data_IF_811974397436
#
_entry.id   IF_811974397436
#
_cell.length_a   1.000
_cell.length_b   1.000
_cell.length_c   1.000
_cell.angle_alpha   90.00
_cell.angle_beta   90.00
_cell.angle_gamma   90.00
#
_symmetry.space_group_name_H-M   'P 1'
#
loop_
_entity.id
_entity.type
_entity.pdbx_description
1 polymer ?
#
# COMPACT_ATOMS: atom_id res chain seq x y z
N UNK A 1 -1.25 14.63 6.69
CA UNK A 1 -2.55 14.62 6.34
C UNK A 1 -2.51 13.76 4.84
N UNK A 2 -3.28 12.29 4.95
CA UNK A 2 -3.51 11.58 3.71
C UNK A 2 -4.81 11.60 2.48
N UNK A 3 -4.05 11.82 1.56
CA UNK A 3 -4.64 12.26 0.13
C UNK A 3 -6.33 11.58 0.30
N UNK A 4 -5.55 9.74 0.47
CA UNK A 4 -6.46 8.92 0.00
C UNK A 4 -6.15 7.86 1.31
N UNK A 5 -7.05 7.35 1.99
CA UNK A 5 -7.33 6.02 2.42
C UNK A 5 -8.36 4.80 1.38
N UNK A 6 -7.43 3.50 1.78
CA UNK A 6 -7.80 2.34 0.98
C UNK A 6 -8.48 1.35 2.34
N UNK A 7 -9.57 1.60 2.40
CA UNK A 7 -10.29 0.40 3.41
C UNK A 7 -10.51 -0.83 2.88
N UNK A 8 -10.10 -2.19 3.49
CA UNK A 8 -10.47 -3.43 2.90
C UNK A 8 -10.16 -4.40 3.87
N UNK A 9 -11.12 -5.55 3.81
CA UNK A 9 -10.50 -6.84 4.50
C UNK A 9 -9.13 -7.77 4.22
N UNK A 10 -8.31 -7.85 5.36
CA UNK A 10 -7.14 -8.14 5.01
C UNK A 10 -7.04 -9.96 3.79
N UNK A 11 -8.04 -10.29 4.43
CA UNK A 11 -8.43 -11.47 3.62
C UNK A 11 -7.89 -11.47 2.36
N UNK A 12 -8.69 -9.91 1.75
CA UNK A 12 -8.14 -9.58 0.06
C UNK A 12 -6.96 -9.51 -0.46
N UNK A 13 -6.22 -9.29 0.19
CA UNK A 13 -4.77 -8.77 -0.13
C UNK A 13 -4.09 -10.22 -0.30
N UNK A 14 -4.54 -11.29 -0.02
CA UNK A 14 -3.62 -12.60 0.41
C UNK A 14 -3.60 -12.75 -1.37
N UNK A 15 -2.36 -13.31 -1.51
CA UNK A 15 -1.75 -13.88 -2.96
C UNK A 15 -2.46 -15.07 -3.35
N UNK A 16 -3.19 -15.45 -4.49
CA UNK A 16 -3.69 -16.22 -5.14
C UNK A 16 -2.15 -17.36 -5.28
N UNK A 17 -1.39 -16.83 -5.86
CA UNK A 17 -0.02 -17.78 -6.10
C UNK A 17 1.46 -17.47 -5.09
N UNK A 18 1.71 -18.21 -4.44
CA UNK A 18 2.79 -18.13 -3.64
C UNK A 18 4.15 -17.28 -4.55
N UNK A 19 4.49 -16.18 -3.64
CA UNK A 19 5.50 -15.07 -4.42
C UNK A 19 4.87 -14.06 -4.99
N UNK A 20 3.69 -14.24 -5.10
CA UNK A 20 3.05 -13.12 -5.50
C UNK A 20 2.43 -12.17 -4.91
N UNK A 21 1.92 -10.62 -5.10
CA UNK A 21 1.46 -9.64 -3.98
C UNK A 21 -0.01 -9.77 -4.06
N UNK A 22 -1.08 -9.28 -3.22
CA UNK A 22 -2.47 -9.44 -3.80
C UNK A 22 -2.37 -7.71 -4.16
N UNK A 23 -4.05 -8.36 -4.71
CA UNK A 23 -4.53 -7.21 -5.71
C UNK A 23 -4.67 -6.00 -4.62
N UNK A 24 -4.54 -6.26 -3.75
CA UNK A 24 -4.88 -4.49 -2.71
C UNK A 24 -3.37 -4.06 -2.90
N UNK A 25 -2.54 -4.46 -2.63
CA UNK A 25 -1.01 -4.21 -2.49
C UNK A 25 -1.03 -4.22 -4.41
N UNK A 26 -1.49 -4.57 -5.40
CA UNK A 26 -1.13 -4.31 -6.56
C UNK A 26 -1.88 -2.72 -7.04
N UNK A 27 -3.04 -2.98 -6.06
CA UNK A 27 -3.94 -1.35 -6.95
C UNK A 27 -3.30 -0.05 -5.87
N UNK A 28 -3.03 -0.50 -4.44
CA UNK A 28 -2.29 0.35 -4.12
C UNK A 28 -0.92 1.09 -5.17
N UNK A 29 -0.49 0.72 -5.32
CA UNK A 29 0.75 0.97 -6.46
C UNK A 29 0.25 1.39 -8.00
N UNK A 30 -0.22 1.02 -8.36
CA UNK A 30 -1.24 1.35 -9.25
C UNK A 30 -1.80 2.65 -9.27
N UNK A 31 -2.95 3.40 -8.21
CA UNK A 31 -3.36 4.07 -7.73
C UNK A 31 -1.99 5.24 -7.34
N UNK A 32 -1.05 4.88 -7.03
CA UNK A 32 -0.50 5.85 -6.17
C UNK A 32 0.47 6.56 -7.39
N UNK A 33 0.68 5.26 -8.55
CA UNK A 33 0.98 6.29 -9.81
C UNK A 33 0.48 6.84 -11.02
N UNK A 34 -0.83 6.45 -10.85
CA UNK A 34 -1.79 7.36 -11.82
C UNK A 34 -2.46 8.77 -11.24
N UNK A 35 -2.23 8.57 -9.56
CA UNK A 35 -2.46 9.97 -8.93
C UNK A 35 -1.44 10.92 -9.15
N UNK A 36 -0.17 10.27 -8.61
CA UNK A 36 0.80 10.89 -9.05
C UNK A 36 1.40 11.58 -10.25
N UNK A 37 1.01 11.05 -11.28
CA UNK A 37 0.69 11.80 -12.61
C UNK A 37 -0.20 12.67 -13.04
N UNK A 38 -1.38 12.45 -12.82
CA UNK A 38 -2.47 13.40 -12.22
C UNK A 38 -2.15 14.83 -11.80
N UNK A 39 -1.80 14.72 -10.66
CA UNK A 39 -1.53 15.60 -9.71
C UNK A 39 0.15 16.17 -9.84
N UNK A 40 0.86 16.00 -10.72
CA UNK A 40 2.25 16.20 -10.81
C UNK A 40 3.11 16.74 -9.67
N UNK A 41 2.62 15.99 -8.24
CA UNK A 41 2.91 15.20 -7.28
C UNK A 41 3.09 14.17 -6.57
N UNK A 42 4.00 13.39 -5.96
CA UNK A 42 3.75 12.29 -5.22
C UNK A 42 2.41 12.43 -4.24
N UNK A 43 1.25 11.56 -4.59
CA UNK A 43 0.09 11.39 -3.31
C UNK A 43 0.49 10.47 -2.25
N UNK A 44 -0.05 11.10 -1.04
CA UNK A 44 -0.28 10.30 0.31
C UNK A 44 -1.27 9.41 0.47
N UNK A 45 -0.98 7.87 -0.25
CA UNK A 45 -1.86 7.01 0.53
C UNK A 45 -1.48 6.26 1.48
N UNK A 46 -2.64 5.63 2.47
CA UNK A 46 -2.38 5.13 3.45
C UNK A 46 -3.30 3.59 3.43
N UNK A 47 -2.97 3.22 3.92
CA UNK A 47 -3.88 1.49 4.04
C UNK A 47 -3.26 0.80 5.32
N UNK A 48 -4.38 0.04 5.63
CA UNK A 48 -3.80 -0.78 7.08
C UNK A 48 -3.03 -1.67 6.55
N UNK A 49 -1.79 -2.15 6.46
CA UNK A 49 -0.91 -2.87 6.35
C UNK A 49 -0.86 -4.37 7.29
N UNK A 50 -1.12 -5.59 6.67
CA UNK A 50 -0.64 -6.89 7.78
C UNK A 50 0.59 -7.24 7.49
N UNK A 51 1.40 -6.89 8.53
CA UNK A 51 2.70 -6.98 8.29
C UNK A 51 2.92 -8.60 8.10
N UNK A 52 3.16 -8.67 6.65
CA UNK A 52 3.43 -10.42 6.54
C UNK A 52 4.66 -10.34 6.66
N UNK A 53 5.05 -11.67 7.91
CA UNK A 53 6.52 -11.60 8.57
C UNK A 53 7.56 -11.44 7.44
N UNK A 54 8.10 -11.33 6.19
CA UNK A 54 9.43 -11.25 5.65
C UNK A 54 10.05 -10.29 4.75
N UNK A 55 8.82 -9.06 5.08
CA UNK A 55 9.66 -7.73 4.55
C UNK A 55 10.18 -7.15 5.21
N UNK A 56 11.80 -6.72 5.87
CA UNK A 56 12.81 -6.27 6.55
C UNK A 56 11.51 -5.21 7.08
N UNK A 57 11.66 -4.79 8.20
CA UNK A 57 11.55 -3.57 8.94
C UNK A 57 12.51 -2.64 8.72
N UNK A 58 12.50 -1.90 7.89
CA UNK A 58 13.75 -0.55 7.29
C UNK A 58 12.55 1.22 7.86
N UNK A 59 12.91 0.90 9.33
CA UNK A 59 12.78 2.48 10.12
C UNK A 59 12.04 3.77 9.68
N UNK A 60 10.56 3.95 9.03
CA UNK A 60 9.81 4.86 9.01
C UNK A 60 8.70 5.06 10.27
N UNK A 61 9.11 4.70 11.05
CA UNK A 61 8.21 4.83 12.53
C UNK A 61 8.75 5.69 13.46
N UNK A 62 9.49 6.94 13.51
CA UNK A 62 9.95 7.85 13.96
C UNK A 62 9.68 9.13 13.51
N UNK A 63 8.60 9.73 13.88
CA UNK A 63 8.07 11.23 14.83
C UNK A 63 6.65 11.23 14.57
N UNK A 64 5.71 10.81 15.67
CA UNK A 64 4.62 10.72 15.91
C UNK A 64 4.58 12.61 16.38
#
# INVERSE_FOLDING_TARGET
MNDVFISYAHIDDQALTEGQKGWITQFHRILEMRLGQLLGEKPTIWRDQKLQGSDVFDDKIVNA
#
